data_IF_983841007029
#
_entry.id   IF_983841007029
#
_cell.length_a   1.000
_cell.length_b   1.000
_cell.length_c   1.000
_cell.angle_alpha   90.00
_cell.angle_beta   90.00
_cell.angle_gamma   90.00
#
_symmetry.space_group_name_H-M   'P 1'
#
loop_
_entity.id
_entity.type
_entity.pdbx_description
1 polymer ?
#
# COMPACT_ATOMS: atom_id res chain seq x y z
N UNK A 1 22.86 -4.88 8.04
CA UNK A 1 21.69 -4.51 8.50
C UNK A 1 21.49 -4.97 10.12
N UNK A 2 21.23 -4.29 11.13
CA UNK A 2 20.93 -4.74 12.53
C UNK A 2 20.44 -6.46 11.85
N UNK A 3 20.13 -7.08 13.14
CA UNK A 3 19.62 -8.65 13.05
C UNK A 3 17.88 -8.23 12.76
N UNK A 4 17.40 -9.13 11.47
CA UNK A 4 16.14 -8.69 11.30
C UNK A 4 15.26 -9.62 12.41
N UNK A 5 13.98 -9.18 12.88
CA UNK A 5 13.06 -9.34 13.33
C UNK A 5 12.90 -11.15 13.42
N UNK A 6 13.12 -11.54 14.46
CA UNK A 6 12.51 -13.25 13.92
C UNK A 6 10.79 -13.44 13.39
N UNK A 7 10.82 -14.19 12.47
CA UNK A 7 9.42 -14.33 11.88
C UNK A 7 8.29 -13.87 12.76
N UNK A 8 8.29 -14.54 14.04
CA UNK A 8 7.42 -14.65 14.79
C UNK A 8 6.78 -13.60 15.94
N UNK A 9 7.79 -12.21 15.75
CA UNK A 9 7.57 -11.07 16.09
C UNK A 9 6.24 -10.69 15.97
N UNK A 10 5.45 -10.42 17.07
CA UNK A 10 3.86 -9.70 17.06
C UNK A 10 4.27 -8.09 17.57
N UNK A 11 3.78 -7.21 16.25
CA UNK A 11 3.28 -6.14 16.82
C UNK A 11 3.04 -5.19 15.92
N UNK A 12 3.36 -3.67 15.91
CA UNK A 12 3.31 -2.73 14.63
C UNK A 12 4.62 -2.25 13.92
N UNK A 13 5.18 -3.59 13.16
CA UNK A 13 6.36 -3.08 12.05
C UNK A 13 6.19 -2.91 10.76
N UNK A 14 6.03 -1.52 11.13
CA UNK A 14 5.88 -0.77 9.99
C UNK A 14 6.02 0.85 9.94
N UNK A 15 6.53 0.76 8.70
CA UNK A 15 6.84 2.12 8.33
C UNK A 15 6.41 2.89 6.84
N UNK A 16 5.52 4.04 7.33
CA UNK A 16 5.11 4.63 5.58
C UNK A 16 6.28 4.83 4.92
N UNK A 17 6.32 4.49 3.81
CA UNK A 17 7.13 5.50 2.53
C UNK A 17 6.12 6.53 1.63
N UNK A 18 6.25 8.00 2.10
CA UNK A 18 5.93 8.83 1.44
C UNK A 18 6.90 9.17 -0.13
N UNK A 19 5.99 8.73 -0.76
CA UNK A 19 7.05 9.59 -2.41
C UNK A 19 5.66 10.71 -2.58
N UNK A 20 6.71 11.88 -2.84
CA UNK A 20 5.27 12.84 -3.27
C UNK A 20 6.23 13.14 -4.85
N UNK A 21 4.78 13.28 -5.91
CA UNK A 21 5.11 13.18 -7.31
C UNK A 21 4.51 14.21 -7.58
N UNK A 22 5.28 14.68 -8.02
CA UNK A 22 5.13 16.61 -8.95
C UNK A 22 5.21 16.49 -10.49
N UNK A 23 4.15 17.10 -11.15
CA UNK A 23 4.25 17.44 -12.55
C UNK A 23 3.05 16.40 -13.21
N UNK A 24 2.91 15.16 -12.78
CA UNK A 24 2.64 14.14 -13.17
C UNK A 24 1.09 14.16 -14.07
N UNK A 25 1.58 13.94 -14.88
CA UNK A 25 0.00 13.94 -15.98
C UNK A 25 -0.05 12.58 -17.16
N UNK A 26 -0.76 12.82 -17.85
CA UNK A 26 -1.67 12.18 -18.92
C UNK A 26 -0.90 11.63 -19.62
N UNK A 27 0.71 12.26 -20.13
CA UNK A 27 1.95 12.31 -20.86
C UNK A 27 3.07 11.36 -19.90
N UNK A 28 3.33 11.01 -18.60
CA UNK A 28 4.06 10.23 -17.64
C UNK A 28 3.90 9.00 -18.20
N UNK A 29 5.06 8.28 -18.40
CA UNK A 29 5.41 6.84 -18.59
C UNK A 29 5.33 6.10 -17.25
N UNK A 30 4.79 5.31 -17.29
CA UNK A 30 4.41 4.32 -16.04
C UNK A 30 5.81 3.87 -15.48
N UNK A 31 6.86 3.48 -16.17
CA UNK A 31 8.36 3.15 -15.92
C UNK A 31 9.02 4.26 -15.27
N UNK A 32 8.70 5.95 -15.39
CA UNK A 32 9.47 6.70 -14.61
C UNK A 32 8.76 6.96 -13.42
N UNK A 33 6.87 6.20 -13.26
CA UNK A 33 6.48 6.46 -11.80
C UNK A 33 7.25 5.08 -11.27
N UNK A 34 7.47 4.35 -11.84
CA UNK A 34 8.13 2.96 -11.05
C UNK A 34 9.73 3.38 -10.19
N UNK A 35 10.25 4.05 -11.07
CA UNK A 35 11.53 4.63 -10.98
C UNK A 35 11.69 5.57 -9.60
N UNK A 36 10.61 6.22 -9.75
CA UNK A 36 10.65 7.37 -8.13
C UNK A 36 10.04 6.79 -7.41
N UNK A 37 8.98 5.34 -7.68
CA UNK A 37 8.70 4.73 -6.17
C UNK A 37 9.83 4.11 -5.90
N UNK A 38 10.97 3.24 -6.67
CA UNK A 38 11.73 2.77 -6.04
C UNK A 38 12.61 3.67 -5.51
N UNK A 39 13.22 4.67 -5.72
CA UNK A 39 13.59 5.69 -5.09
C UNK A 39 13.18 6.31 -3.39
N UNK A 40 12.24 6.41 -3.91
CA UNK A 40 11.47 6.41 -2.78
C UNK A 40 11.31 5.44 -1.72
N UNK A 41 11.27 3.77 -1.72
CA UNK A 41 11.28 3.29 -0.68
C UNK A 41 12.54 3.18 -0.65
N UNK A 42 13.71 3.29 -1.35
CA UNK A 42 14.93 2.69 -1.36
C UNK A 42 15.16 3.92 0.29
N UNK A 43 14.67 5.37 0.29
CA UNK A 43 14.90 5.88 1.19
C UNK A 43 15.23 5.96 2.62
N UNK A 44 14.22 4.59 3.01
CA UNK A 44 14.05 3.68 4.04
C UNK A 44 15.32 2.91 4.09
N UNK A 45 16.50 3.55 4.71
CA UNK A 45 17.66 3.14 5.00
C UNK A 45 17.58 2.32 6.19
N UNK A 46 18.92 1.81 6.51
CA UNK A 46 19.44 1.06 7.63
C UNK A 46 19.48 2.00 8.94
N UNK A 47 20.03 3.42 8.65
CA UNK A 47 19.89 4.52 9.70
C UNK A 47 18.77 4.81 10.55
N UNK A 48 17.24 4.57 9.40
CA UNK A 48 16.17 4.69 10.17
C UNK A 48 16.09 3.74 11.07
N UNK A 49 15.85 2.22 11.03
CA UNK A 49 16.06 1.01 11.25
C UNK A 49 16.73 1.25 13.14
N UNK A 50 18.05 1.66 12.77
CA UNK A 50 18.67 1.71 14.01
C UNK A 50 18.77 2.91 14.81
N UNK A 51 18.04 4.31 14.59
CA UNK A 51 17.42 5.25 15.42
C UNK A 51 15.87 4.45 16.14
N UNK A 52 15.27 3.54 15.05
CA UNK A 52 13.85 3.30 15.88
C UNK A 52 14.37 2.42 16.86
N UNK A 53 15.47 1.26 16.69
CA UNK A 53 16.33 0.13 17.88
C UNK A 53 16.75 1.01 18.94
N UNK A 54 17.37 1.78 18.94
CA UNK A 54 18.64 2.80 20.04
C UNK A 54 17.79 3.56 20.83
N UNK A 55 17.05 4.68 19.97
CA UNK A 55 16.26 5.93 20.73
C UNK A 55 15.32 5.79 21.76
N UNK A 56 15.17 5.03 22.62
CA UNK A 56 14.07 5.08 24.08
C UNK A 56 12.88 5.97 24.21
N UNK A 57 13.50 7.22 23.11
CA UNK A 57 12.52 8.31 23.30
C UNK A 57 11.54 8.09 21.60
N UNK A 58 12.22 7.21 21.10
CA UNK A 58 11.70 7.11 19.61
C UNK A 58 9.88 7.18 19.77
N UNK A 59 8.76 8.10 18.86
CA UNK A 59 7.99 8.12 18.88
C UNK A 59 7.48 7.95 17.23
N UNK A 60 7.08 6.70 16.90
CA UNK A 60 6.67 6.31 15.12
C UNK A 60 5.44 7.96 14.87
N UNK A 61 4.77 8.07 15.99
CA UNK A 61 3.45 8.70 15.30
C UNK A 61 4.10 10.49 14.91
N UNK A 62 5.31 10.77 15.67
CA UNK A 62 6.45 11.87 15.71
C UNK A 62 6.69 11.98 14.68
N UNK A 63 7.72 10.86 13.80
CA UNK A 63 8.28 11.08 12.92
C UNK A 63 7.31 10.56 11.62
N UNK A 64 6.08 9.78 11.80
CA UNK A 64 5.49 10.17 10.86
C UNK A 64 4.47 11.42 10.69
N UNK A 65 3.90 12.23 11.83
CA UNK A 65 3.38 13.02 11.44
C UNK A 65 4.52 14.42 10.43
N UNK A 66 5.99 14.35 11.03
CA UNK A 66 6.94 15.11 10.36
C UNK A 66 6.98 14.77 8.99
N UNK A 67 7.23 13.58 8.67
CA UNK A 67 7.19 13.22 6.85
C UNK A 67 5.94 13.28 6.69
N UNK A 68 4.50 13.16 7.23
CA UNK A 68 3.55 14.13 7.00
C UNK A 68 3.63 15.55 6.35
N UNK A 69 4.14 16.20 7.36
CA UNK A 69 4.03 17.92 7.59
C UNK A 69 4.91 18.30 6.59
N UNK A 70 5.77 17.53 6.12
CA UNK A 70 7.10 18.07 5.60
C UNK A 70 6.37 17.90 3.82
N UNK A 71 5.89 16.80 3.72
CA UNK A 71 5.30 16.34 2.44
C UNK A 71 4.19 17.05 1.81
N UNK A 72 2.51 17.06 2.95
CA UNK A 72 1.58 16.94 2.32
C UNK A 72 1.05 18.57 3.06
N UNK A 73 1.46 18.89 4.24
CA UNK A 73 0.72 20.21 4.44
C UNK A 73 1.49 21.57 3.38
N UNK A 74 2.20 21.80 3.07
CA UNK A 74 2.97 23.18 2.24
C UNK A 74 2.05 22.56 0.76
N UNK A 75 1.86 21.67 0.15
CA UNK A 75 1.48 21.15 -1.11
C UNK A 75 -0.08 21.06 -1.16
N UNK A 76 -0.73 20.37 -0.57
CA UNK A 76 -2.29 19.96 -0.33
C UNK A 76 -2.45 18.81 -1.42
N UNK A 77 -1.52 17.61 -1.70
CA UNK A 77 -1.41 17.02 -2.95
C UNK A 77 -2.38 16.06 -2.40
N UNK A 78 -3.69 15.75 -3.73
CA UNK A 78 -4.32 14.35 -3.83
C UNK A 78 -3.31 12.81 -2.82
N UNK A 79 -3.73 12.66 -1.56
CA UNK A 79 -3.04 11.26 -1.04
C UNK A 79 -3.39 9.92 -1.79
N UNK A 80 -2.66 9.45 -1.87
CA UNK A 80 -3.45 7.69 -2.05
C UNK A 80 -2.24 6.84 -0.69
N UNK A 81 -3.44 6.16 -0.10
CA UNK A 81 -2.29 5.25 0.66
C UNK A 81 -2.38 3.74 0.34
N UNK A 82 -1.29 3.14 -0.09
CA UNK A 82 -1.17 1.71 -0.33
C UNK A 82 -0.55 1.10 0.55
N UNK A 83 -1.54 -0.56 0.65
CA UNK A 83 -1.07 -1.44 1.42
C UNK A 83 -0.58 -2.77 1.10
N UNK A 84 0.36 -3.35 0.87
CA UNK A 84 0.38 -4.83 0.57
C UNK A 84 0.25 -5.77 1.36
N UNK A 85 -0.10 -6.51 1.25
CA UNK A 85 -0.74 -7.80 1.63
C UNK A 85 0.08 -9.21 0.99
N UNK A 86 0.88 -8.81 0.13
CA UNK A 86 1.75 -10.08 -0.37
C UNK A 86 2.66 -10.56 0.26
N UNK A 87 2.73 -12.16 -0.17
CA UNK A 87 3.60 -12.83 0.91
C UNK A 87 3.12 -13.50 2.18
N UNK A 88 2.27 -12.86 2.58
CA UNK A 88 2.11 -13.12 3.86
C UNK A 88 1.46 -14.42 4.45
N UNK A 89 1.45 -15.66 3.91
CA UNK A 89 1.34 -16.85 3.58
C UNK A 89 -0.09 -16.95 3.73
N UNK A 90 -1.58 -16.45 3.55
CA UNK A 90 -3.01 -16.95 4.25
C UNK A 90 -3.57 -17.64 3.00
N UNK A 91 -2.67 -17.44 1.79
CA UNK A 91 -3.43 -18.55 0.70
C UNK A 91 -2.86 -19.99 1.54
N UNK A 92 -1.83 -20.19 2.16
CA UNK A 92 -1.35 -21.72 2.91
C UNK A 92 -1.87 -21.92 4.16
N UNK A 93 -2.52 -21.06 4.45
CA UNK A 93 -3.60 -21.41 5.90
C UNK A 93 -4.33 -22.75 6.11
N UNK A 94 -4.58 -23.77 6.76
CA UNK A 94 -5.55 -24.73 7.00
C UNK A 94 -5.71 -24.97 8.48
N UNK A 95 -6.64 -24.46 8.93
CA UNK A 95 -7.13 -25.08 10.08
C UNK A 95 -7.71 -26.26 10.08
N UNK A 96 -7.83 -27.24 9.34
CA UNK A 96 -8.26 -29.15 9.30
C UNK A 96 -9.22 -28.63 8.11
N UNK A 97 -9.81 -27.98 7.79
CA UNK A 97 -10.43 -27.74 6.32
C UNK A 97 -10.29 -27.59 5.28
N UNK A 98 -8.97 -27.74 4.81
CA UNK A 98 -8.43 -27.21 3.37
C UNK A 98 -8.04 -25.56 3.46
N UNK A 99 -7.39 -25.69 2.30
CA UNK A 99 -6.59 -24.28 2.26
C UNK A 99 -8.02 -23.23 1.63
N UNK A 100 -7.75 -21.79 1.85
CA UNK A 100 -8.87 -20.90 1.13
C UNK A 100 -8.86 -20.85 -0.01
N UNK A 101 -9.93 -21.38 -0.78
CA UNK A 101 -10.37 -20.86 -2.31
C UNK A 101 -9.93 -19.84 -2.90
N UNK A 102 -10.51 -18.68 -1.56
CA UNK A 102 -9.97 -16.83 -1.67
C UNK A 102 -9.77 -16.27 -0.55
N UNK A 103 -9.36 -14.83 -0.47
CA UNK A 103 -9.16 -13.98 0.55
C UNK A 103 -9.71 -13.12 0.24
N UNK A 104 -9.99 -12.34 0.81
CA UNK A 104 -10.92 -11.03 0.35
C UNK A 104 -10.37 -9.94 1.85
N UNK A 105 -10.23 -8.53 1.16
CA UNK A 105 -10.85 -7.67 2.06
C UNK A 105 -12.24 -7.37 2.56
N UNK A 106 -12.42 -7.09 3.57
CA UNK A 106 -14.33 -6.87 4.13
C UNK A 106 -13.86 -5.18 3.29
N UNK A 107 -15.02 -5.31 2.26
CA UNK A 107 -15.36 -3.81 2.15
C UNK A 107 -15.87 -3.12 2.63
N UNK A 108 -14.89 -1.55 2.58
CA UNK A 108 -15.04 -0.09 3.77
C UNK A 108 -16.60 0.24 4.17
N UNK A 109 -16.85 0.34 5.01
CA UNK A 109 -18.47 0.96 6.01
C UNK A 109 -18.14 2.62 5.17
N UNK A 110 -19.14 2.85 5.56
CA UNK A 110 -19.35 4.44 5.20
C UNK A 110 -18.18 5.38 5.82
N UNK A 111 -17.50 4.68 6.69
CA UNK A 111 -16.34 5.06 7.44
C UNK A 111 -15.08 4.37 6.65
N UNK A 112 -14.73 4.37 5.86
CA UNK A 112 -13.64 3.93 5.20
C UNK A 112 -12.80 5.17 5.37
N UNK A 113 -11.69 5.35 5.16
CA UNK A 113 -10.96 6.49 4.78
C UNK A 113 -10.45 6.37 3.37
N UNK A 114 -10.74 7.22 3.09
CA UNK A 114 -11.27 7.66 1.46
C UNK A 114 -9.91 7.52 0.81
N UNK A 115 -9.06 7.01 -0.66
CA UNK A 115 -7.81 7.00 -1.03
C UNK A 115 -7.03 6.04 -0.61
N UNK A 116 -7.91 4.85 -0.35
CA UNK A 116 -6.97 3.61 0.05
C UNK A 116 -6.74 2.75 -0.97
N UNK A 117 -5.76 1.76 -1.01
CA UNK A 117 -5.37 0.69 -2.06
C UNK A 117 -4.70 -0.34 -1.00
N UNK A 118 -5.75 -1.56 -1.00
CA UNK A 118 -4.98 -2.98 -0.39
C UNK A 118 -5.07 -3.80 -1.74
N UNK A 119 -3.52 -4.25 -1.91
CA UNK A 119 -3.22 -5.10 -2.89
C UNK A 119 -2.84 -6.52 -2.32
N UNK A 120 -3.79 -7.37 -2.79
CA UNK A 120 -3.41 -8.79 -2.05
C UNK A 120 -3.31 -9.71 -3.31
N UNK A 121 -2.18 -10.77 -3.12
CA UNK A 121 -1.78 -11.49 -4.03
C UNK A 121 -3.05 -12.86 -4.31
N UNK A 122 -3.15 -13.11 -5.87
CA UNK A 122 -3.74 -13.76 -6.13
C UNK A 122 -2.86 -15.04 -6.76
N UNK A 123 -3.57 -16.28 -7.40
CA UNK A 123 -2.88 -16.94 -8.10
C UNK A 123 -1.97 -17.04 -9.67
N UNK A 124 -3.05 -16.13 -9.65
CA UNK A 124 -2.55 -15.54 -11.13
C UNK A 124 -2.62 -14.24 -11.46
N UNK A 125 -2.14 -13.33 -10.12
CA UNK A 125 -1.92 -12.11 -10.15
C UNK A 125 -1.95 -11.44 -8.98
N UNK A 126 -2.56 -9.99 -8.85
CA UNK A 126 -2.66 -9.27 -7.72
C UNK A 126 -4.37 -8.84 -7.73
N UNK A 127 -4.74 -8.39 -7.06
CA UNK A 127 -6.38 -8.01 -6.60
C UNK A 127 -6.01 -6.88 -5.89
N UNK A 128 -6.68 -5.66 -6.39
CA UNK A 128 -6.39 -4.51 -6.04
C UNK A 128 -7.61 -4.33 -5.46
N UNK A 129 -7.79 -3.78 -4.14
CA UNK A 129 -9.11 -3.22 -3.45
C UNK A 129 -8.76 -1.46 -3.37
N UNK A 130 -9.74 -0.55 -4.08
CA UNK A 130 -9.34 0.71 -4.30
C UNK A 130 -10.69 1.03 -3.76
N UNK A 131 -10.43 2.10 -2.67
CA UNK A 131 -11.96 2.87 -1.83
C UNK A 131 -11.12 4.25 -1.84
N UNK A 132 -12.35 5.11 -2.98
CA UNK A 132 -12.33 6.29 -3.16
C UNK A 132 -13.46 6.87 -3.40
N UNK A 133 -13.77 8.51 -3.48
CA UNK A 133 -15.17 9.03 -3.23
C UNK A 133 -15.45 8.47 -4.87
N UNK A 134 -16.59 8.13 -4.39
CA UNK A 134 -17.48 7.97 -5.77
C UNK A 134 -17.72 8.08 -7.11
N UNK A 135 -17.24 9.73 -7.34
CA UNK A 135 -16.96 10.34 -8.29
C UNK A 135 -15.40 10.16 -8.87
N UNK A 136 -14.45 9.76 -8.29
CA UNK A 136 -13.38 9.20 -8.60
C UNK A 136 -13.61 7.83 -9.26
N UNK A 137 -14.24 6.78 -8.25
CA UNK A 137 -14.11 5.35 -8.87
C UNK A 137 -15.54 5.68 -9.92
N UNK A 138 -16.11 5.99 -9.92
CA UNK A 138 -17.17 6.61 -11.20
C UNK A 138 -16.15 6.82 -12.57
N UNK A 139 -15.09 7.57 -12.84
CA UNK A 139 -14.31 8.21 -13.31
C UNK A 139 -13.07 6.88 -13.67
N UNK A 140 -12.79 5.87 -12.95
CA UNK A 140 -11.79 5.34 -13.06
C UNK A 140 -12.12 3.77 -14.02
N UNK A 141 -13.56 3.66 -13.26
CA UNK A 141 -14.48 2.65 -14.34
C UNK A 141 -14.82 2.64 -15.73
N UNK A 142 -14.43 3.62 -15.64
CA UNK A 142 -14.91 4.06 -17.33
C UNK A 142 -13.65 4.01 -18.36
N UNK A 143 -12.49 4.76 -17.72
CA UNK A 143 -10.86 4.80 -18.32
C UNK A 143 -10.36 3.60 -19.07
N UNK A 144 -9.61 4.10 -20.52
CA UNK A 144 -9.62 3.19 -21.08
C UNK A 144 -8.45 2.36 -20.85
N UNK A 145 -7.20 3.61 -20.56
CA UNK A 145 -6.19 3.25 -20.34
C UNK A 145 -5.70 2.51 -19.02
N UNK A 146 -6.68 2.78 -17.52
CA UNK A 146 -6.93 1.67 -16.61
C UNK A 146 -7.49 -0.01 -16.88
N UNK A 147 -8.64 -0.03 -17.50
CA UNK A 147 -9.03 -1.30 -17.88
C UNK A 147 -8.66 -1.99 -19.18
N UNK A 148 -7.47 -1.29 -19.72
CA UNK A 148 -6.54 -2.03 -20.47
C UNK A 148 -5.96 -3.59 -19.73
N UNK A 149 -5.00 -2.88 -18.27
CA UNK A 149 -4.48 -3.63 -17.09
C UNK A 149 -5.19 -4.08 -16.02
N UNK A 150 -6.66 -4.01 -16.13
CA UNK A 150 -7.39 -4.35 -14.86
C UNK A 150 -8.62 -4.59 -15.45
N UNK A 151 -9.31 -5.95 -14.51
CA UNK A 151 -10.45 -6.31 -14.68
C UNK A 151 -11.24 -5.97 -13.85
N UNK A 152 -12.35 -5.27 -13.80
CA UNK A 152 -13.24 -5.06 -12.75
C UNK A 152 -14.07 -5.54 -12.05
N UNK A 153 -14.31 -5.61 -10.45
CA UNK A 153 -14.89 -6.75 -10.05
C UNK A 153 -15.17 -8.11 -10.19
N UNK A 154 -13.72 -8.99 -10.81
CA UNK A 154 -13.97 -10.24 -11.28
C UNK A 154 -14.82 -11.40 -10.29
N UNK A 155 -15.53 -11.78 -11.07
CA UNK A 155 -16.01 -13.25 -10.58
C UNK A 155 -15.26 -14.01 -9.59
N UNK A 156 -15.67 -14.69 -8.61
CA UNK A 156 -14.89 -15.88 -8.22
C UNK A 156 -15.63 -17.12 -8.53
N UNK A 157 -14.71 -17.85 -9.68
CA UNK A 157 -15.20 -19.28 -10.53
C UNK A 157 -14.85 -20.11 -9.41
N UNK A 158 -15.48 -20.46 -8.09
CA UNK A 158 -15.63 -21.85 -7.74
C UNK A 158 -15.37 -23.09 -8.38
#
# INVERSE_FOLDING_TARGET
MGEPFSKGVIGNLLWPALVILEGVNKNTEIIDLVEILKEGLGKLTKGLFLKLQNDPCFQWSDECAKLILEGIAENKPISLVFTGWGNMGFNEVDFGCGKPFWLAQRGGTKESTPNTVILMETREGIEAWITMPEKHISILKHDVDFLQFALLNPTIVI
#
